data_IF_478274197054
#
_entry.id   IF_478274197054
#
_cell.length_a   1.000
_cell.length_b   1.000
_cell.length_c   1.000
_cell.angle_alpha   90.00
_cell.angle_beta   90.00
_cell.angle_gamma   90.00
#
_symmetry.space_group_name_H-M   'P 1'
#
loop_
_entity.id
_entity.type
_entity.pdbx_description
1 polymer ?
#
# COMPACT_ATOMS: atom_id res chain seq x y z
N UNK A 1 -8.64 -5.75 2.89
CA UNK A 1 -7.64 -5.04 3.68
C UNK A 1 -5.98 -5.89 3.44
N UNK A 2 -6.03 -7.55 3.31
CA UNK A 2 -5.23 -8.07 3.06
C UNK A 2 -3.77 -7.83 2.59
N UNK A 3 -3.89 -7.02 1.72
CA UNK A 3 -2.66 -6.24 0.72
C UNK A 3 -2.08 -4.89 1.60
N UNK A 4 -2.41 -4.23 2.66
CA UNK A 4 -1.85 -3.32 3.73
C UNK A 4 -1.37 -3.52 4.74
N UNK A 5 -1.55 -4.90 5.02
CA UNK A 5 -0.43 -5.23 6.60
C UNK A 5 1.15 -5.39 5.77
N UNK A 6 0.98 -6.05 4.83
CA UNK A 6 2.07 -6.74 4.19
C UNK A 6 3.06 -5.43 3.66
N UNK A 7 2.59 -4.09 2.87
CA UNK A 7 3.15 -3.33 2.92
C UNK A 7 3.92 -2.42 3.80
N UNK A 8 3.17 -2.17 4.70
CA UNK A 8 3.38 -1.62 5.88
C UNK A 8 4.54 -1.94 6.56
N UNK A 9 4.47 -3.44 6.61
CA UNK A 9 5.81 -4.30 7.27
C UNK A 9 7.15 -3.91 6.63
N UNK A 10 6.87 -4.18 5.56
CA UNK A 10 8.26 -4.29 4.37
C UNK A 10 8.78 -2.67 4.02
N UNK A 11 7.77 -1.83 4.32
CA UNK A 11 8.29 -0.31 4.25
C UNK A 11 8.79 0.27 5.51
N UNK A 12 8.53 -0.31 6.34
CA UNK A 12 9.11 -0.48 8.14
C UNK A 12 10.39 -1.03 8.00
N UNK A 13 10.49 -2.09 7.75
CA UNK A 13 12.14 -2.91 7.54
C UNK A 13 12.75 -2.08 6.63
N UNK A 14 12.33 -1.74 5.04
CA UNK A 14 13.31 -0.84 4.35
C UNK A 14 13.48 0.46 4.91
N UNK A 15 12.91 1.22 5.76
CA UNK A 15 13.33 2.36 6.55
C UNK A 15 14.43 2.36 7.51
N UNK A 16 14.22 1.11 8.29
CA UNK A 16 15.05 0.35 9.47
C UNK A 16 16.24 0.06 8.51
N UNK A 17 16.54 -0.35 7.67
CA UNK A 17 17.47 -1.06 7.03
C UNK A 17 17.98 0.14 5.94
N UNK A 18 17.98 1.19 5.75
CA UNK A 18 17.85 1.69 4.52
C UNK A 18 18.53 1.59 3.27
N UNK A 19 17.17 0.44 2.60
CA UNK A 19 18.05 -0.03 1.57
C UNK A 19 17.16 0.07 0.35
N UNK A 20 17.58 0.59 -0.72
CA UNK A 20 17.08 1.32 -1.72
C UNK A 20 16.51 0.77 -2.74
N UNK A 21 16.81 -0.70 -2.39
CA UNK A 21 16.15 -2.12 -3.44
C UNK A 21 14.89 -2.18 -3.22
N UNK A 22 14.38 -2.04 -2.06
CA UNK A 22 12.99 -2.25 -1.33
C UNK A 22 12.02 -1.70 -2.84
N UNK A 23 12.02 -0.56 -3.62
CA UNK A 23 11.37 0.06 -4.57
C UNK A 23 10.57 -1.01 -5.84
N UNK A 24 11.77 -1.84 -5.82
CA UNK A 24 11.57 -2.95 -7.19
C UNK A 24 10.36 -4.40 -6.06
N UNK A 25 9.97 -4.31 -5.06
CA UNK A 25 9.04 -5.04 -4.41
C UNK A 25 7.91 -4.22 -3.82
N UNK A 26 8.23 -3.21 -3.43
CA UNK A 26 7.31 -2.01 -2.95
C UNK A 26 6.67 -1.51 -3.70
N UNK A 27 6.32 -0.97 -5.01
CA UNK A 27 6.00 -0.96 -6.38
C UNK A 27 4.69 -1.46 -6.73
N UNK A 28 5.35 -2.82 -7.56
CA UNK A 28 4.32 -3.55 -7.67
C UNK A 28 3.28 -4.22 -6.59
N UNK A 29 3.55 -4.18 -5.25
CA UNK A 29 2.60 -4.30 -4.32
C UNK A 29 1.80 -3.47 -3.63
N UNK A 30 2.35 -2.07 -3.97
CA UNK A 30 1.23 -1.02 -4.38
C UNK A 30 0.38 -0.55 -5.24
N UNK A 31 0.91 -1.13 -6.67
CA UNK A 31 0.14 -1.40 -7.17
C UNK A 31 -1.46 -2.04 -7.39
N UNK A 32 -1.02 -3.31 -7.32
CA UNK A 32 -1.71 -4.60 -6.55
C UNK A 32 -2.86 -3.96 -5.24
N UNK A 33 -2.58 -3.26 -4.36
CA UNK A 33 -3.11 -2.96 -3.72
C UNK A 33 -3.77 -2.12 -3.83
N UNK A 34 -3.71 -1.14 -5.29
CA UNK A 34 -3.94 -0.38 -5.60
C UNK A 34 -5.63 -0.41 -6.32
N UNK A 35 -5.00 -1.77 -7.20
CA UNK A 35 -6.20 -2.31 -8.42
C UNK A 35 -7.10 -3.12 -6.93
N UNK A 36 -7.10 -3.39 -6.19
CA UNK A 36 -8.12 -4.15 -5.50
C UNK A 36 -8.76 -3.15 -4.82
N UNK A 37 -8.65 -1.88 -4.15
CA UNK A 37 -8.72 -1.43 -3.70
C UNK A 37 -10.10 -0.62 -4.29
N UNK A 38 -10.01 -0.11 -5.43
CA UNK A 38 -10.11 0.44 -6.71
C UNK A 38 -11.52 -0.57 -7.59
N UNK A 39 -11.39 -2.22 -7.41
CA UNK A 39 -12.32 -2.90 -7.64
C UNK A 39 -13.43 -2.94 -6.47
N UNK A 40 -13.11 -2.60 -4.95
CA UNK A 40 -14.34 -2.49 -4.25
C UNK A 40 -14.72 -1.36 -4.23
N UNK A 41 -14.38 -0.38 -4.27
CA UNK A 41 -15.04 0.84 -4.81
C UNK A 41 -16.31 0.94 -6.13
N UNK A 42 -15.71 0.38 -6.79
CA UNK A 42 -16.60 0.11 -8.23
C UNK A 42 -17.36 -1.12 -7.82
N UNK A 43 -17.44 -2.23 -7.03
CA UNK A 43 -18.41 -2.80 -6.52
C UNK A 43 -19.26 -2.41 -5.87
N UNK A 44 -18.55 -1.71 -4.67
CA UNK A 44 -19.73 -0.74 -3.96
C UNK A 44 -20.37 0.30 -4.54
N UNK A 45 -19.89 0.54 -5.71
CA UNK A 45 -20.75 2.01 -6.69
C UNK A 45 -21.90 1.69 -7.70
N UNK A 46 -21.38 0.09 -8.25
CA UNK A 46 -22.27 -0.86 -8.97
C UNK A 46 -22.31 -2.19 -8.34
N UNK A 47 -23.51 -2.55 -7.65
CA UNK A 47 -23.70 -3.68 -7.12
C UNK A 47 -23.97 -4.42 -8.39
N UNK A 48 -24.58 -3.85 -9.18
CA UNK A 48 -24.74 -4.93 -11.02
C UNK A 48 -23.66 -6.10 -11.35
N UNK A 49 -22.45 -5.24 -10.47
CA UNK A 49 -21.09 -5.88 -10.95
C UNK A 49 -20.81 -7.39 -10.84
N UNK A 50 -21.54 -7.82 -9.17
CA UNK A 50 -21.82 -8.72 -7.99
C UNK A 50 -22.37 -9.74 -8.45
N UNK A 51 -23.40 -9.98 -9.61
CA UNK A 51 -24.34 -10.49 -10.15
C UNK A 51 -23.97 -12.21 -9.58
N UNK A 52 -24.57 -12.61 -8.59
CA UNK A 52 -25.23 -14.26 -8.33
C UNK A 52 -23.66 -15.20 -8.24
N UNK A 53 -22.78 -14.62 -8.24
CA UNK A 53 -21.74 -15.48 -7.76
C UNK A 53 -20.23 -14.72 -7.17
N UNK A 54 -20.24 -13.24 -7.04
CA UNK A 54 -19.56 -12.55 -6.83
C UNK A 54 -18.60 -13.18 -5.68
N UNK A 55 -16.88 -12.09 -5.59
CA UNK A 55 -16.31 -12.48 -4.86
C UNK A 55 -16.25 -12.16 -3.50
N UNK A 56 -17.73 -11.29 -3.31
CA UNK A 56 -18.19 -11.20 -1.86
C UNK A 56 -18.80 -12.09 -1.10
N UNK A 57 -18.66 -12.01 -0.15
CA UNK A 57 -19.19 -13.31 1.19
C UNK A 57 -20.85 -12.90 1.09
N UNK A 58 -21.70 -13.72 0.90
CA UNK A 58 -23.04 -13.83 1.24
C UNK A 58 -23.65 -13.06 2.02
N UNK A 59 -22.85 -13.61 3.36
CA UNK A 59 -22.89 -13.58 5.02
C UNK A 59 -22.28 -12.30 5.14
N UNK A 60 -21.39 -11.35 4.30
CA UNK A 60 -20.94 -9.80 4.52
C UNK A 60 -20.62 -9.17 2.85
N UNK A 61 -21.98 -8.43 2.24
CA UNK A 61 -22.37 -7.90 1.01
C UNK A 61 -21.00 -6.67 0.93
N UNK A 62 -20.77 -6.75 -0.14
CA UNK A 62 -19.52 -6.15 -0.59
C UNK A 62 -19.90 -4.07 -0.57
N UNK A 63 -21.74 -4.35 -0.82
CA UNK A 63 -22.43 -2.93 -1.02
C UNK A 63 -22.39 -2.63 -0.06
N UNK A 64 -22.77 -3.31 1.14
CA UNK A 64 -23.20 -2.39 2.52
C UNK A 64 -22.16 -1.73 3.10
N UNK A 65 -22.15 -0.25 3.47
CA UNK A 65 -21.39 1.00 3.74
C UNK A 65 -21.44 0.99 5.01
N UNK A 66 -21.06 0.13 5.91
CA UNK A 66 -20.07 0.03 7.57
C UNK A 66 -20.16 1.63 7.77
N UNK A 67 -19.48 2.30 7.27
CA UNK A 67 -18.65 3.74 7.89
C UNK A 67 -19.24 4.65 6.24
N UNK A 68 -19.88 5.98 6.68
CA UNK A 68 -19.66 6.74 6.07
C UNK A 68 -19.94 8.44 6.82
N UNK A 69 -18.53 8.53 7.03
CA UNK A 69 -18.01 9.45 7.95
C UNK A 69 -17.93 10.62 6.52
N UNK A 70 -18.56 11.48 6.93
CA UNK A 70 -18.16 12.80 5.86
C UNK A 70 -19.35 12.23 4.20
N UNK A 71 -20.06 11.11 3.97
CA UNK A 71 -20.71 10.75 2.59
C UNK A 71 -19.91 10.51 1.96
N UNK A 72 -18.72 10.02 1.41
CA UNK A 72 -17.74 9.80 0.41
C UNK A 72 -16.83 8.99 1.10
N UNK A 73 -16.24 8.93 2.28
CA UNK A 73 -14.98 8.62 2.73
C UNK A 73 -15.30 6.94 3.14
N UNK A 74 -15.11 5.93 2.50
CA UNK A 74 -15.49 4.34 2.50
C UNK A 74 -13.93 3.97 2.65
N UNK A 75 -13.88 2.78 3.79
CA UNK A 75 -12.22 2.19 3.60
C UNK A 75 -11.42 1.77 2.81
N UNK A 76 -11.93 1.48 1.22
CA UNK A 76 -11.45 1.06 0.17
C UNK A 76 -11.18 2.40 -0.06
N UNK A 77 -11.73 3.78 -0.66
CA UNK A 77 -11.28 5.09 -0.86
C UNK A 77 -9.73 5.42 0.23
N UNK A 78 -10.17 5.16 1.66
CA UNK A 78 -8.91 5.23 2.58
C UNK A 78 -7.47 4.65 2.42
N UNK A 79 -8.13 3.41 2.10
CA UNK A 79 -6.56 2.39 1.24
C UNK A 79 -6.19 2.86 -0.04
N UNK A 80 -7.35 3.16 -1.00
CA UNK A 80 -6.22 3.41 -2.08
C UNK A 80 -5.49 5.14 -1.93
N UNK A 81 -5.76 5.96 -0.84
CA UNK A 81 -5.55 7.10 -0.88
C UNK A 81 -3.95 6.73 -0.09
N UNK A 82 -3.86 5.96 0.41
CA UNK A 82 -2.48 5.55 0.90
C UNK A 82 -1.65 4.52 0.05
N UNK A 83 -2.25 4.02 -0.79
CA UNK A 83 -1.49 2.85 -1.69
C UNK A 83 -1.05 3.98 -2.67
N UNK A 84 -1.72 4.89 -3.37
CA UNK A 84 -0.82 6.50 -4.24
C UNK A 84 -0.16 7.27 -3.27
N UNK A 85 -0.20 7.43 -2.08
CA UNK A 85 0.74 8.14 -1.63
C UNK A 85 2.51 7.34 -1.60
N UNK A 86 2.39 6.15 -1.10
CA UNK A 86 3.58 5.55 -0.74
C UNK A 86 4.07 5.10 -2.16
N UNK A 87 3.53 4.55 -3.22
CA UNK A 87 3.69 4.82 -5.02
C UNK A 87 4.50 6.24 -5.55
N UNK A 88 3.32 7.36 -5.17
CA UNK A 88 3.75 8.82 -5.06
C UNK A 88 5.64 9.07 -4.40
N UNK A 89 5.54 8.38 -2.77
CA UNK A 89 6.93 8.83 -2.51
C UNK A 89 7.74 7.98 -3.26
N UNK A 90 7.56 6.52 -3.44
CA UNK A 90 8.40 5.88 -3.93
C UNK A 90 9.15 6.50 -5.44
N UNK A 91 8.26 6.78 -6.37
CA UNK A 91 8.59 8.10 -7.53
C UNK A 91 9.60 8.67 -7.41
N UNK A 92 8.85 9.66 -6.58
CA UNK A 92 9.17 11.63 -6.36
C UNK A 92 10.56 11.07 -5.68
N UNK A 93 10.71 10.64 -4.32
CA UNK A 93 11.61 10.53 -3.26
C UNK A 93 12.82 10.52 -3.88
N UNK A 94 13.74 11.11 -4.29
CA UNK A 94 15.19 10.12 -4.45
C UNK A 94 15.85 9.46 -3.39
N UNK A 95 15.89 7.98 -3.44
CA UNK A 95 17.13 7.65 -2.30
C UNK A 95 18.45 8.19 -2.26
N UNK A 96 18.09 8.56 -0.94
CA UNK A 96 19.39 9.28 -0.84
C UNK A 96 20.54 7.96 -0.10
N UNK A 97 20.40 7.36 -1.05
CA UNK A 97 21.93 6.72 -0.94
C UNK A 97 22.68 7.17 -0.42
N UNK A 98 23.12 7.20 0.92
CA UNK A 98 24.03 7.33 2.03
C UNK A 98 24.17 6.70 3.38
N UNK A 99 24.61 5.30 3.60
CA UNK A 99 26.62 5.69 3.19
C UNK A 99 26.90 4.74 3.22
N UNK A 100 27.32 4.63 1.93
CA UNK A 100 28.79 3.59 2.19
C UNK A 100 29.57 4.02 2.46
N UNK A 101 30.42 3.74 3.28
CA UNK A 101 31.95 3.72 3.79
C UNK A 101 32.11 5.37 4.19
N UNK A 102 31.74 5.69 5.08
CA UNK A 102 32.97 6.81 5.90
C UNK A 102 32.71 6.60 7.07
N UNK A 103 32.75 5.51 7.52
CA UNK A 103 33.13 5.27 9.26
C UNK A 103 34.72 5.41 9.38
N UNK A 104 35.67 6.57 10.06
CA UNK A 104 36.84 7.02 10.16
C UNK A 104 37.70 5.82 11.25
N UNK A 105 36.66 5.11 11.90
CA UNK A 105 37.22 4.01 12.62
C UNK A 105 37.53 2.98 12.28
N UNK A 106 37.60 2.57 10.95
CA UNK A 106 37.97 1.54 10.66
C UNK A 106 40.03 1.06 10.25
N UNK A 107 40.23 2.86 10.50
CA UNK A 107 41.65 2.87 10.11
C UNK A 107 42.60 3.44 11.27
N UNK A 108 41.77 3.24 12.38
CA UNK A 108 42.79 3.35 13.84
C UNK A 108 43.34 1.95 14.98
N UNK A 109 43.04 0.62 13.61
CA UNK A 109 43.98 -0.20 14.58
C UNK A 109 45.21 -0.30 13.82
N UNK A 110 46.09 -0.14 15.14
CA UNK A 110 47.27 -0.13 14.47
C UNK A 110 47.80 -2.01 14.69
#
# INVERSE_FOLDING_TARGET
>A
RIAMYPQVLLLGIAWARRDDGIRAYALPLALVGAAISTFHILVERFPSLEGSGGVCDPANPCTIRWVEELGFITIPTMALSAFVLIALLLSHLPTAGRRTGTDPLRNEVP
#
